data_IF_813684612675
#
_entry.id   IF_813684612675
#
_cell.length_a   1.000
_cell.length_b   1.000
_cell.length_c   1.000
_cell.angle_alpha   90.00
_cell.angle_beta   90.00
_cell.angle_gamma   90.00
#
_symmetry.space_group_name_H-M   'P 1'
#
loop_
_entity.id
_entity.type
_entity.pdbx_description
1 polymer ?
#
# COMPACT_ATOMS: atom_id res chain seq x y z
N UNK A 1 -5.89 -7.87 11.58
CA UNK A 1 -6.50 -8.67 10.19
C UNK A 1 -5.14 -8.26 9.39
N UNK A 2 -4.01 -9.47 9.60
CA UNK A 2 -2.86 -9.15 8.82
C UNK A 2 -2.96 -9.53 7.17
N UNK A 3 -3.93 -10.84 7.14
CA UNK A 3 -4.13 -11.79 5.64
C UNK A 3 -5.11 -10.67 4.91
N UNK A 4 -6.08 -9.55 5.40
CA UNK A 4 -6.87 -8.70 4.58
C UNK A 4 -5.70 -7.37 3.89
N UNK A 5 -5.23 -7.21 4.50
CA UNK A 5 -4.07 -6.06 3.87
C UNK A 5 -2.74 -6.79 3.02
N UNK A 6 -2.95 -8.36 2.96
CA UNK A 6 -2.03 -9.36 2.04
C UNK A 6 -3.20 -9.41 0.94
N UNK A 7 -4.70 -9.47 1.07
CA UNK A 7 -5.92 -9.41 -0.03
C UNK A 7 -5.37 -8.09 -0.64
N UNK A 8 -5.47 -7.18 -0.22
CA UNK A 8 -5.23 -5.94 -0.95
C UNK A 8 -4.48 -5.87 -1.48
N UNK A 9 -2.85 -6.37 -1.26
CA UNK A 9 -1.98 -6.07 -1.85
C UNK A 9 -1.77 -6.84 -3.21
N UNK A 10 -2.25 -8.21 -2.84
CA UNK A 10 -2.44 -9.11 -4.07
C UNK A 10 -3.85 -8.26 -5.25
N UNK A 11 -4.62 -7.94 -5.03
CA UNK A 11 -5.54 -6.91 -5.70
C UNK A 11 -4.91 -6.11 -6.43
N UNK A 12 -3.74 -5.30 -5.77
CA UNK A 12 -3.57 -4.38 -6.03
C UNK A 12 -2.44 -4.64 -7.32
N UNK A 13 -1.83 -5.67 -7.20
CA UNK A 13 -0.86 -5.97 -7.81
C UNK A 13 -1.36 -6.96 -9.10
N UNK A 14 -2.45 -7.43 -8.83
CA UNK A 14 -3.23 -7.96 -9.86
C UNK A 14 -3.91 -6.87 -10.87
N UNK A 15 -4.23 -5.80 -10.12
CA UNK A 15 -5.31 -4.73 -10.99
C UNK A 15 -4.00 -3.68 -11.53
N UNK A 16 -3.03 -3.48 -11.20
CA UNK A 16 -1.58 -3.01 -12.17
C UNK A 16 -1.54 -3.87 -13.39
N UNK A 17 -0.98 -5.59 -13.04
CA UNK A 17 -1.12 -5.78 -14.43
C UNK A 17 -1.67 -5.96 -15.56
N UNK A 18 -3.22 -5.65 -15.14
CA UNK A 18 -4.23 -5.45 -16.12
C UNK A 18 -3.95 -4.49 -16.69
N UNK A 19 -4.03 -3.16 -16.01
CA UNK A 19 -3.79 -2.10 -16.58
C UNK A 19 -2.56 -1.23 -17.51
N UNK A 20 -1.32 -2.37 -17.26
CA UNK A 20 0.08 -2.52 -18.02
C UNK A 20 0.00 -2.94 -19.38
N UNK A 21 -1.15 -3.69 -19.91
CA UNK A 21 -1.65 -3.95 -21.25
C UNK A 21 -2.40 -2.97 -22.17
N UNK A 22 -3.30 -2.04 -21.35
CA UNK A 22 -4.06 -1.03 -21.47
C UNK A 22 -3.91 0.49 -21.05
N UNK A 23 -3.65 1.21 -21.41
CA UNK A 23 -3.31 2.28 -21.06
C UNK A 23 -4.95 3.61 -20.77
N UNK A 24 -6.45 3.10 -21.61
CA UNK A 24 -7.36 3.29 -21.57
C UNK A 24 -8.03 2.91 -20.15
N UNK A 25 -7.63 2.02 -19.40
CA UNK A 25 -7.77 1.72 -17.61
C UNK A 25 -6.71 1.91 -16.52
N UNK A 26 -6.23 3.32 -17.21
CA UNK A 26 -5.08 4.25 -16.18
C UNK A 26 -5.92 4.32 -15.02
N UNK A 27 -6.53 5.81 -16.06
CA UNK A 27 -7.52 6.26 -14.72
C UNK A 27 -8.89 5.56 -13.83
N UNK A 28 -8.91 4.25 -14.29
CA UNK A 28 -9.16 3.38 -13.51
C UNK A 28 -8.88 2.38 -12.62
N UNK A 29 -6.90 2.14 -12.74
CA UNK A 29 -6.44 2.02 -11.79
C UNK A 29 -5.59 2.83 -10.34
N UNK A 30 -5.72 4.46 -11.46
CA UNK A 30 -5.78 5.58 -10.26
C UNK A 30 -6.95 5.64 -9.35
N UNK A 31 -7.79 5.11 -9.50
CA UNK A 31 -9.38 5.15 -8.40
C UNK A 31 -9.00 4.27 -7.80
N UNK A 32 -8.91 2.82 -8.43
CA UNK A 32 -9.08 1.74 -7.86
C UNK A 32 -7.76 1.24 -6.46
N UNK A 33 -6.61 2.02 -6.61
CA UNK A 33 -5.48 2.22 -6.03
C UNK A 33 -5.32 2.96 -5.18
N UNK A 34 -5.99 4.51 -4.85
CA UNK A 34 -6.61 5.22 -3.81
C UNK A 34 -7.37 4.49 -3.16
N UNK A 35 -8.53 3.73 -3.16
CA UNK A 35 -9.23 2.82 -2.55
C UNK A 35 -8.61 2.22 -1.54
N UNK A 36 -7.35 1.25 -2.06
CA UNK A 36 -7.31 0.39 -1.63
C UNK A 36 -5.86 0.76 -0.81
N UNK A 37 -5.18 2.13 -1.00
CA UNK A 37 -4.92 3.15 0.14
C UNK A 37 -5.68 3.43 0.99
N UNK A 38 -7.02 4.17 1.10
CA UNK A 38 -7.73 4.36 2.15
C UNK A 38 -7.99 3.40 2.89
N UNK A 39 -8.42 2.37 2.49
CA UNK A 39 -8.70 0.85 2.85
C UNK A 39 -7.06 0.42 3.95
N UNK A 40 -6.15 0.52 3.50
CA UNK A 40 -5.14 0.15 4.31
C UNK A 40 -4.83 1.34 5.55
N UNK A 41 -5.17 2.22 5.05
CA UNK A 41 -4.63 3.61 5.92
C UNK A 41 -5.86 3.57 6.89
N UNK A 42 -7.07 3.23 6.86
CA UNK A 42 -8.01 2.84 7.97
C UNK A 42 -8.07 1.84 8.79
N UNK A 43 -7.80 0.60 8.02
CA UNK A 43 -6.95 -0.34 8.43
C UNK A 43 -5.84 0.06 9.79
N UNK A 44 -4.85 0.55 9.67
CA UNK A 44 -3.70 1.02 9.94
C UNK A 44 -4.38 1.87 11.64
N UNK A 45 -5.32 2.28 11.55
CA UNK A 45 -5.54 3.59 12.27
C UNK A 45 -6.60 2.95 13.26
N UNK A 46 -7.30 2.10 12.65
CA UNK A 46 -8.65 1.50 13.83
C UNK A 46 -8.24 -0.14 14.25
N UNK A 47 -6.68 -0.40 14.04
CA UNK A 47 -6.19 -1.42 14.64
C UNK A 47 -5.63 -1.70 15.94
N UNK A 48 -7.31 -2.61 16.71
CA UNK A 48 -7.27 -2.96 17.97
C UNK A 48 -5.94 -3.97 18.98
N UNK A 49 -5.63 -4.23 17.98
CA UNK A 49 -4.44 -5.15 18.70
C UNK A 49 -3.30 -4.94 19.27
N UNK A 50 -2.26 -5.24 20.09
CA UNK A 50 -0.74 -4.81 20.48
C UNK A 50 -0.30 -4.32 18.97
N UNK A 51 0.09 -2.89 19.03
CA UNK A 51 1.20 -2.07 17.84
C UNK A 51 2.44 -2.30 18.43
N UNK A 52 2.97 -2.15 19.29
CA UNK A 52 4.46 -1.74 19.79
C UNK A 52 4.64 -3.51 20.39
N UNK A 53 5.90 -4.12 20.01
CA UNK A 53 6.04 -5.39 20.54
C UNK A 53 7.11 -5.12 21.59
N UNK A 54 7.89 -6.05 22.06
CA UNK A 54 9.12 -5.89 23.11
C UNK A 54 10.10 -4.57 22.84
N UNK A 55 10.64 -3.91 23.45
CA UNK A 55 11.42 -3.06 23.48
C UNK A 55 12.56 -3.58 23.57
N UNK A 56 12.92 -3.27 21.99
CA UNK A 56 14.45 -3.57 21.02
C UNK A 56 15.93 -2.74 21.78
N UNK A 57 16.55 -3.54 22.55
CA UNK A 57 17.43 -2.63 23.20
C UNK A 57 18.53 -2.39 22.37
N UNK A 58 18.92 -3.02 21.13
CA UNK A 58 20.00 -2.85 19.76
C UNK A 58 19.77 -1.79 19.45
N UNK A 59 17.93 -1.40 19.05
CA UNK A 59 17.80 -0.13 18.16
C UNK A 59 17.39 0.93 19.19
N UNK A 60 17.03 0.97 20.57
CA UNK A 60 16.59 1.56 21.36
C UNK A 60 15.35 2.10 21.01
N UNK A 61 14.33 1.17 20.64
CA UNK A 61 12.93 1.37 19.76
C UNK A 61 11.91 -0.11 20.20
N UNK A 62 10.68 0.30 20.15
CA UNK A 62 9.77 -0.53 20.58
C UNK A 62 9.73 -1.09 18.50
N UNK A 63 10.11 -2.07 18.79
CA UNK A 63 9.41 -3.00 17.37
C UNK A 63 8.31 -3.06 17.18
N UNK A 64 7.39 -2.67 15.98
CA UNK A 64 5.88 -3.26 15.36
C UNK A 64 5.97 -4.63 15.67
N UNK A 65 4.99 -5.19 16.20
CA UNK A 65 4.17 -6.50 16.17
C UNK A 65 4.75 -7.34 14.69
N UNK A 66 4.28 -8.34 14.56
CA UNK A 66 4.28 -8.15 13.14
C UNK A 66 3.19 -8.21 12.51
N UNK A 67 2.41 -8.60 13.02
CA UNK A 67 0.84 -8.62 12.55
C UNK A 67 0.52 -6.86 12.42
N UNK A 68 1.14 -5.79 13.11
CA UNK A 68 0.64 -4.48 12.67
C UNK A 68 2.02 -3.80 11.52
N UNK A 69 3.08 -4.41 11.92
CA UNK A 69 4.34 -3.90 10.91
C UNK A 69 3.58 -4.55 9.40
N UNK A 70 3.19 -5.71 9.14
CA UNK A 70 2.78 -5.99 7.97
C UNK A 70 1.79 -5.17 7.52
N UNK A 71 0.68 -4.59 8.20
CA UNK A 71 -0.33 -3.49 7.54
C UNK A 71 0.52 -2.33 7.18
N UNK A 72 1.11 -1.92 7.72
CA UNK A 72 1.81 -0.54 8.17
C UNK A 72 2.78 -0.58 6.66
N UNK A 73 3.35 -2.07 6.15
CA UNK A 73 4.42 -2.00 4.97
C UNK A 73 3.20 -2.50 3.72
N UNK A 74 2.02 -2.84 3.82
CA UNK A 74 1.01 -2.75 3.15
C UNK A 74 0.81 -1.12 3.00
N UNK A 75 0.83 -0.67 3.30
CA UNK A 75 0.22 1.22 3.21
C UNK A 75 1.03 1.57 2.92
N UNK A 76 2.58 1.65 3.29
CA UNK A 76 3.56 2.25 2.59
C UNK A 76 3.61 1.76 0.93
N UNK A 77 3.66 1.03 1.04
CA UNK A 77 4.39 0.25 -0.51
C UNK A 77 3.11 1.14 -1.20
N UNK A 78 2.20 0.22 -0.97
CA UNK A 78 0.46 1.09 -1.96
C UNK A 78 0.57 2.25 -2.30
N UNK A 79 0.49 3.13 -0.75
CA UNK A 79 1.18 4.76 -0.82
C UNK A 79 2.26 5.22 -1.66
N UNK A 80 3.61 4.76 -2.33
CA UNK A 80 4.62 4.86 -3.33
C UNK A 80 4.08 4.71 -3.92
N UNK A 81 2.94 3.41 -4.42
CA UNK A 81 2.59 3.41 -6.03
C UNK A 81 1.56 4.10 -6.11
N UNK A 82 0.68 4.72 -5.75
CA UNK A 82 -0.38 5.45 -5.77
C UNK A 82 0.71 7.16 -6.07
N UNK A 83 1.84 6.90 -5.51
CA UNK A 83 2.23 8.14 -5.84
C UNK A 83 2.61 8.62 -6.95
N UNK A 84 3.23 7.13 -7.57
CA UNK A 84 3.54 7.15 -8.42
C UNK A 84 2.78 7.08 -9.93
N UNK A 85 1.73 6.66 -9.84
CA UNK A 85 0.58 6.65 -10.30
C UNK A 85 -0.08 8.59 -10.73
N UNK A 86 0.13 9.50 -9.81
CA UNK A 86 -0.35 10.73 -9.58
C UNK A 86 1.22 11.15 -10.38
N UNK A 87 2.57 11.00 -10.13
CA UNK A 87 3.45 11.47 -11.17
C UNK A 87 3.31 11.30 -12.46
N UNK A 88 3.04 9.87 -13.10
CA UNK A 88 2.37 9.64 -14.10
C UNK A 88 1.33 10.56 -14.51
N UNK A 89 0.10 10.48 -14.36
CA UNK A 89 -0.73 11.47 -14.46
C UNK A 89 -0.39 12.85 -14.58
N UNK A 90 0.63 13.38 -13.98
CA UNK A 90 1.07 14.76 -14.14
C UNK A 90 2.41 15.25 -15.48
N UNK A 91 2.18 14.04 -15.71
CA UNK A 91 3.53 14.04 -16.90
C UNK A 91 4.90 14.40 -16.53
N UNK A 92 4.52 14.35 -15.26
CA UNK A 92 6.45 14.24 -14.30
C UNK A 92 7.18 12.67 -14.50
N UNK A 93 6.49 11.68 -14.62
CA UNK A 93 7.23 10.84 -14.35
C UNK A 93 6.94 9.35 -15.51
N UNK A 94 7.10 8.89 -16.09
CA UNK A 94 6.63 7.92 -16.84
C UNK A 94 6.95 6.31 -16.21
N UNK A 95 7.63 6.31 -15.34
CA UNK A 95 8.09 5.12 -14.28
C UNK A 95 7.39 3.71 -14.23
N UNK A 96 5.91 4.00 -14.22
CA UNK A 96 4.98 2.55 -14.18
C UNK A 96 4.44 1.96 -15.37
N UNK A 97 3.94 3.51 -16.47
CA UNK A 97 3.55 3.07 -17.50
C UNK A 97 4.16 3.48 -18.70
N UNK A 98 5.13 2.90 -19.10
CA UNK A 98 5.96 2.79 -20.05
C UNK A 98 5.14 1.87 -21.34
#
# INVERSE_FOLDING_TARGET
MPLIAILLDAIAFGSYRLQAQSAALYHLGLVGQSVIVLALLIMTITYKGKKLGWFNFATWTHNFTIRYAVIVLSLIVNALVLFLYILNLTGTNTLIFR
#
